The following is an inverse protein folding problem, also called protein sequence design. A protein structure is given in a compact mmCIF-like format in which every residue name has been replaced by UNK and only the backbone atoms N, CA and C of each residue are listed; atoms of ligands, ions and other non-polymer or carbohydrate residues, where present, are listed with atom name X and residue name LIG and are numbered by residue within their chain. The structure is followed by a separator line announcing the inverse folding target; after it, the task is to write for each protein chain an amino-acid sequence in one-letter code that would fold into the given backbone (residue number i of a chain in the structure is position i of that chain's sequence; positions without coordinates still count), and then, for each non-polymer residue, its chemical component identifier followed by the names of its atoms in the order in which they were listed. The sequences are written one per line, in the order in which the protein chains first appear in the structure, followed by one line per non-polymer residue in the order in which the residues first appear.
data_IF_654825982907
#
_entry.id   IF_654825982907
#
_cell.length_a   1.000
_cell.length_b   1.000
_cell.length_c   1.000
_cell.angle_alpha   90.00
_cell.angle_beta   90.00
_cell.angle_gamma   90.00
#
_symmetry.space_group_name_H-M   'P 1'
#
loop_
_entity.id
_entity.type
_entity.pdbx_description
1 polymer ?
#
# COMPACT_ATOMS: atom_id res chain seq x y z
N UNK A 1 11.52 -28.29 -0.83
CA UNK A 1 10.79 -26.94 -1.40
C UNK A 1 11.17 -26.65 -2.23
N UNK A 2 10.87 -27.43 -3.88
CA UNK A 2 11.15 -26.99 -4.96
C UNK A 2 10.63 -25.98 -5.68
N UNK A 3 10.12 -24.40 -5.07
CA UNK A 3 9.14 -23.81 -6.03
C UNK A 3 9.73 -23.82 -7.64
N UNK A 4 9.08 -24.63 -8.26
CA UNK A 4 9.31 -24.49 -9.81
C UNK A 4 8.68 -22.61 -10.37
N UNK A 5 9.18 -22.46 -11.16
CA UNK A 5 9.28 -21.15 -11.95
C UNK A 5 7.87 -21.38 -13.07
N UNK A 6 7.00 -21.69 -12.56
CA UNK A 6 5.62 -21.83 -13.57
C UNK A 6 4.71 -20.44 -14.00
N UNK A 7 4.28 -20.61 -14.92
CA UNK A 7 3.23 -19.95 -15.94
C UNK A 7 2.37 -18.97 -14.78
N UNK A 8 1.80 -19.89 -13.46
CA UNK A 8 1.24 -19.69 -12.32
C UNK A 8 2.04 -18.56 -11.80
N UNK A 9 3.54 -18.95 -11.14
CA UNK A 9 4.42 -17.82 -10.43
C UNK A 9 4.33 -16.87 -11.01
N UNK A 10 4.81 -16.68 -12.25
CA UNK A 10 4.74 -15.41 -12.84
C UNK A 10 3.63 -14.68 -12.91
N UNK A 11 2.14 -15.24 -13.24
CA UNK A 11 0.99 -14.22 -13.01
C UNK A 11 1.04 -13.63 -11.95
N UNK A 12 1.33 -14.55 -10.57
CA UNK A 12 1.15 -14.35 -9.08
C UNK A 12 2.00 -12.82 -8.93
N UNK A 13 3.63 -12.71 -9.48
CA UNK A 13 4.42 -11.54 -9.47
C UNK A 13 3.59 -10.20 -10.02
N UNK A 14 3.14 -10.68 -11.40
CA UNK A 14 2.77 -9.44 -12.33
C UNK A 14 1.12 -8.93 -11.28
N UNK A 15 0.50 -9.72 -10.68
CA UNK A 15 -0.56 -9.56 -9.62
C UNK A 15 -0.18 -8.63 -8.59
N UNK A 16 0.46 -8.96 -7.70
CA UNK A 16 1.18 -8.68 -6.68
C UNK A 16 1.58 -7.30 -6.94
N UNK A 17 2.47 -6.74 -7.97
CA UNK A 17 3.09 -5.61 -8.82
C UNK A 17 1.44 -4.81 -9.16
N UNK A 18 0.64 -5.29 -9.34
CA UNK A 18 -0.31 -4.58 -9.59
C UNK A 18 -1.43 -4.04 -8.36
N UNK A 19 -1.55 -4.81 -7.53
CA UNK A 19 -1.67 -4.13 -6.73
C UNK A 19 -1.06 -3.41 -5.80
N UNK A 20 0.62 -3.36 -5.61
CA UNK A 20 0.97 -2.75 -4.84
C UNK A 20 1.02 -1.51 -5.28
N UNK A 21 1.01 -1.10 -6.91
CA UNK A 21 1.12 -0.05 -7.39
C UNK A 21 -0.09 0.77 -7.15
N UNK A 22 -1.58 -0.09 -7.27
CA UNK A 22 -2.39 0.68 -6.91
C UNK A 22 -2.81 1.26 -5.81
N UNK A 23 -2.44 0.56 -4.59
CA UNK A 23 -2.27 1.38 -3.63
C UNK A 23 -1.82 2.56 -2.96
N UNK A 24 -0.70 2.51 -3.53
CA UNK A 24 0.91 3.86 -4.04
C UNK A 24 0.08 4.74 -4.85
N UNK A 25 -1.17 4.59 -5.62
CA UNK A 25 -1.66 5.68 -6.36
C UNK A 25 -3.04 6.03 -5.65
N UNK A 26 -3.92 5.74 -5.00
CA UNK A 26 -4.90 5.51 -4.23
C UNK A 26 -3.97 7.19 -2.82
N UNK A 27 -2.85 6.97 -2.46
CA UNK A 27 -2.26 6.99 -1.18
C UNK A 27 -1.91 8.84 -1.74
N UNK A 28 -1.21 8.16 -2.71
CA UNK A 28 -0.68 9.86 -3.16
C UNK A 28 -1.54 10.63 -3.91
N UNK A 29 -2.94 10.47 -4.36
CA UNK A 29 -3.91 10.94 -5.03
C UNK A 29 -4.51 11.66 -3.69
N UNK A 30 -4.77 10.75 -2.57
CA UNK A 30 -5.30 11.84 -1.35
C UNK A 30 -4.75 12.48 -0.97
N UNK A 31 -3.33 12.36 -0.88
CA UNK A 31 -2.36 13.63 -0.10
C UNK A 31 -2.25 14.21 -1.12
N UNK A 32 -2.69 14.67 -2.05
CA UNK A 32 -2.60 15.33 -2.97
C UNK A 32 -4.20 16.16 -2.87
N UNK A 33 -5.38 15.54 -2.93
CA UNK A 33 -6.36 16.36 -2.62
C UNK A 33 -6.65 17.06 -1.17
N UNK A 34 -5.85 16.34 -0.26
CA UNK A 34 -6.45 17.11 1.05
C UNK A 34 -5.04 18.40 0.91
N UNK A 35 -4.40 18.91 0.05
CA UNK A 35 -3.61 19.55 -0.47
C UNK A 35 -4.30 21.00 -1.15
N UNK A 36 -5.34 20.45 -1.56
CA UNK A 36 -6.29 21.30 -2.21
C UNK A 36 -7.30 21.41 -1.21
N UNK A 37 -7.49 21.00 -0.63
CA UNK A 37 -9.15 21.16 0.17
C UNK A 37 -8.71 22.03 1.61
N UNK A 38 -7.56 22.21 1.66
CA UNK A 38 -7.20 22.83 3.33
C UNK A 38 -5.86 23.42 3.51
N UNK A 39 -5.72 24.64 2.45
CA UNK A 39 -4.37 25.45 2.74
C UNK A 39 -4.01 26.29 3.99
N UNK A 40 -5.08 26.04 4.77
CA UNK A 40 -4.87 27.16 5.98
C UNK A 40 -4.97 26.48 7.23
N UNK A 41 -5.14 25.23 7.46
CA UNK A 41 -4.89 24.71 8.55
C UNK A 41 -3.79 24.22 9.04
N UNK A 42 -3.65 24.07 10.67
CA UNK A 42 -2.60 23.50 11.11
C UNK A 42 -2.21 21.69 10.43
N UNK A 43 -0.88 22.25 9.57
CA UNK A 43 -0.45 21.12 8.62
C UNK A 43 -0.46 20.16 9.69
N UNK A 44 0.34 19.67 10.82
CA UNK A 44 0.11 18.38 11.57
C UNK A 44 -1.13 18.01 11.75
N UNK A 45 -2.09 18.06 12.45
CA UNK A 45 -3.54 18.08 12.55
C UNK A 45 -4.15 17.11 11.35
N UNK A 46 -3.97 18.24 10.08
CA UNK A 46 -4.88 17.75 8.60
C UNK A 46 -3.72 16.38 8.06
N UNK A 47 -2.52 16.43 8.17
CA UNK A 47 -1.73 15.47 8.13
C UNK A 47 -1.99 14.04 8.70
N UNK A 48 -2.41 13.97 10.00
CA UNK A 48 -2.54 12.98 10.89
C UNK A 48 -4.18 12.10 10.32
N UNK A 49 -5.04 12.99 10.09
CA UNK A 49 -6.14 12.72 9.90
C UNK A 49 -6.18 12.55 8.18
N UNK A 50 -5.32 13.25 7.41
CA UNK A 50 -5.39 12.68 5.87
C UNK A 50 -4.13 10.63 6.08
N UNK A 51 -3.22 11.12 6.90
CA UNK A 51 -3.23 9.31 7.04
C UNK A 51 -4.38 8.72 7.71
N UNK A 52 -4.73 9.13 8.98
CA UNK A 52 -5.32 8.05 9.55
C UNK A 52 -6.60 7.53 8.10
N UNK A 53 -7.06 8.80 7.64
CA UNK A 53 -8.21 8.14 6.58
C UNK A 53 -8.03 6.92 5.57
N UNK A 54 -6.54 7.50 4.88
CA UNK A 54 -5.70 6.45 4.05
C UNK A 54 -5.31 5.45 4.78
N UNK A 55 -4.74 5.08 5.40
CA UNK A 55 -4.03 4.07 6.44
C UNK A 55 -5.22 3.15 6.54
N UNK A 56 -6.22 3.60 7.59
CA UNK A 56 -7.57 2.87 7.36
C UNK A 56 -8.30 1.98 6.34
N UNK A 57 -7.98 2.78 5.32
CA UNK A 57 -8.29 2.27 3.49
C UNK A 57 -7.91 1.36 3.71
N UNK A 58 -6.20 1.49 3.25
CA UNK A 58 -5.19 0.59 2.64
C UNK A 58 -5.17 -0.50 3.86
N UNK A 59 -5.19 -0.60 5.38
CA UNK A 59 -5.39 -1.47 5.88
C UNK A 59 -6.96 -2.01 5.82
N UNK A 60 -7.49 -2.13 5.94
CA UNK A 60 -8.73 -2.54 6.01
C UNK A 60 -8.58 -3.27 3.98
N UNK A 61 -8.06 -2.79 2.98
CA UNK A 61 -7.94 -3.39 1.88
C UNK A 61 -7.14 -4.64 1.62
N UNK A 62 -5.86 -4.15 2.39
CA UNK A 62 -5.12 -5.19 2.50
C UNK A 62 -5.28 -5.80 3.47
N UNK A 63 -5.64 -6.40 4.51
CA UNK A 63 -6.21 -7.34 5.56
C UNK A 63 -7.58 -8.25 5.03
N UNK A 64 -8.38 -7.57 4.08
CA UNK A 64 -9.39 -8.40 3.28
C UNK A 64 -8.86 -9.24 2.49
N UNK A 65 -8.18 -9.04 1.67
CA UNK A 65 -7.34 -9.58 0.46
C UNK A 65 -6.13 -10.81 1.52
N UNK A 66 -5.37 -10.36 2.45
CA UNK A 66 -4.77 -11.42 2.70
C UNK A 66 -5.56 -12.55 3.79
N UNK A 67 -6.67 -12.37 4.03
CA UNK A 67 -7.59 -13.03 4.70
C UNK A 67 -8.23 -14.01 3.27
N UNK A 68 -8.20 -13.88 2.68
CA UNK A 68 -8.99 -14.49 1.58
C UNK A 68 -7.36 -15.36 0.88
N UNK A 69 -6.26 -14.45 0.83
CA UNK A 69 -5.11 -15.34 0.61
C UNK A 69 -4.53 -16.27 1.54
N UNK A 70 -4.56 -16.29 2.65
CA UNK A 70 -4.98 -17.32 3.80
C UNK A 70 -5.13 -18.55 3.92
N UNK A 71 -6.97 -18.39 3.70
CA UNK A 71 -7.67 -19.62 3.02
C UNK A 71 -7.68 -20.28 1.73
N UNK A 72 -6.92 -19.68 0.73
CA UNK A 72 -6.34 -20.33 -0.56
C UNK A 72 -5.36 -21.17 0.04
N UNK A 73 -4.26 -20.51 0.75
CA UNK A 73 -3.18 -21.52 1.23
C UNK A 73 -3.39 -22.70 2.13
N UNK A 74 -4.39 -22.11 2.73
CA UNK A 74 -4.59 -23.56 3.81
C UNK A 74 -5.13 -24.84 3.46
N UNK A 75 -6.06 -24.41 2.39
CA UNK A 75 -7.50 -24.81 1.54
C UNK A 75 -7.54 -25.13 0.35
N UNK A 76 -6.37 -24.61 -0.18
CA UNK A 76 -6.15 -24.85 -1.81
C UNK A 76 -5.34 -26.21 -1.79
N UNK A 77 -5.35 -26.13 -2.98
CA UNK A 77 -4.30 -27.74 -3.66
C UNK A 77 -2.74 -27.48 -3.84
N UNK A 78 -2.06 -28.04 -4.33
CA UNK A 78 -0.70 -27.56 -4.20
C UNK A 78 -0.20 -26.85 -5.45
N UNK A 79 -0.95 -27.04 -6.85
CA UNK A 79 -0.80 -26.15 -7.97
C UNK A 79 -0.99 -24.51 -7.28
N UNK A 80 -1.96 -23.91 -6.17
CA UNK A 80 -2.39 -22.72 -5.79
C UNK A 80 -1.61 -22.39 -4.91
N UNK A 81 -1.57 -23.28 -3.83
CA UNK A 81 -0.32 -22.23 -2.76
C UNK A 81 0.98 -21.97 -3.00
N UNK A 82 1.56 -22.12 -4.16
CA UNK A 82 2.83 -21.62 -4.97
C UNK A 82 2.17 -20.19 -4.67
N UNK A 83 1.63 -19.94 -5.61
CA UNK A 83 0.89 -18.89 -6.09
C UNK A 83 0.23 -17.79 -4.86
N UNK A 84 -0.52 -18.41 -3.76
CA UNK A 84 -0.77 -17.74 -2.45
C UNK A 84 0.08 -17.39 -2.12
N UNK A 85 1.41 -18.18 -1.97
CA UNK A 85 2.50 -17.41 -1.10
C UNK A 85 2.91 -16.67 -1.61
N UNK A 86 3.32 -16.62 -2.84
CA UNK A 86 3.97 -15.23 -3.96
C UNK A 86 3.23 -14.14 -3.68
N UNK A 87 1.42 -14.66 -3.16
CA UNK A 87 1.05 -13.27 -3.47
C UNK A 87 0.67 -12.73 -2.30
N UNK A 88 0.89 -13.58 -0.86
CA UNK A 88 0.81 -13.06 0.75
C UNK A 88 1.86 -11.81 0.57
N UNK A 89 3.05 -12.23 0.45
CA UNK A 89 4.48 -11.52 0.35
C UNK A 89 4.49 -10.37 -0.45
N UNK A 90 3.86 -10.28 -1.59
CA UNK A 90 3.75 -9.21 -2.27
C UNK A 90 2.44 -8.22 -1.80
N UNK A 91 1.33 -9.08 -1.19
CA UNK A 91 0.74 -7.87 -0.19
C UNK A 91 1.32 -7.41 0.73
N UNK A 92 1.93 -7.86 1.72
CA UNK A 92 2.67 -7.65 2.65
C UNK A 92 3.69 -6.76 2.46
N UNK A 93 4.70 -6.73 1.91
CA UNK A 93 5.38 -6.21 1.19
C UNK A 93 5.51 -5.13 0.57
N UNK A 94 3.95 -5.04 -0.12
CA UNK A 94 3.78 -4.01 -0.81
C UNK A 94 3.02 -2.73 0.09
N UNK A 95 1.74 -3.49 1.32
CA UNK A 95 1.11 -2.40 2.19
C UNK A 95 2.27 -1.79 3.33
N UNK A 96 3.32 -2.59 3.97
CA UNK A 96 4.24 -1.99 4.01
C UNK A 96 5.38 -1.04 3.62
N UNK A 97 5.81 -1.38 2.19
CA UNK A 97 6.06 -0.64 1.57
C UNK A 97 5.00 1.15 1.59
N UNK A 98 3.75 0.86 0.95
CA UNK A 98 2.98 1.96 1.19
C UNK A 98 3.04 2.74 2.31
N UNK A 99 2.66 2.05 3.70
CA UNK A 99 3.05 2.61 4.95
C UNK A 99 3.88 3.21 5.14
N UNK A 100 5.33 2.42 5.23
CA UNK A 100 6.61 3.16 5.84
C UNK A 100 7.27 3.97 4.99
N UNK A 101 6.83 3.90 3.71
CA UNK A 101 7.95 4.84 2.45
C UNK A 101 6.85 6.17 2.00
N UNK A 102 5.77 6.13 1.65
CA UNK A 102 4.95 6.93 1.20
C UNK A 102 4.44 8.23 2.93
N UNK A 103 4.28 7.23 3.58
CA UNK A 103 3.93 8.47 4.86
C UNK A 103 5.02 9.24 5.11
N UNK A 104 6.46 8.88 5.60
CA UNK A 104 7.42 10.07 5.72
C UNK A 104 8.03 10.32 4.57
N UNK A 105 7.48 10.26 3.15
CA UNK A 105 7.68 10.76 1.89
C UNK A 105 7.33 12.00 1.83
N UNK A 106 5.36 12.12 1.71
CA UNK A 106 4.82 12.96 1.76
C UNK A 106 5.18 13.91 3.47
N UNK A 107 5.23 13.49 4.42
CA UNK A 107 5.65 14.43 5.66
C UNK A 107 7.09 14.94 5.07
N UNK A 108 8.18 14.68 4.42
CA UNK A 108 9.42 15.28 4.19
C UNK A 108 8.82 15.97 2.72
N UNK A 109 8.14 16.15 1.95
CA UNK A 109 7.84 17.11 1.11
C UNK A 109 6.73 17.95 1.50
N UNK A 110 6.05 17.91 2.60
CA UNK A 110 5.14 18.85 3.67
C UNK A 110 6.45 20.02 4.64
N UNK A 111 7.28 19.34 5.40
CA UNK A 111 8.38 20.17 5.64
C UNK A 111 9.13 21.54 4.60
N UNK A 112 9.43 20.37 2.93
CA UNK A 112 10.24 21.06 2.32
C UNK A 112 8.84 22.16 1.43
N UNK A 113 8.07 22.29 1.44
CA UNK A 113 7.44 23.41 0.99
C UNK A 113 6.70 24.64 2.37
N UNK A 114 7.27 24.27 3.72
CA UNK A 114 6.85 25.34 4.75
C UNK A 114 7.99 26.16 4.66
N UNK A 115 9.51 25.55 4.35
CA UNK A 115 10.39 26.70 3.96
C UNK A 115 9.98 27.70 2.83
N UNK A 116 9.45 27.01 1.84
CA UNK A 116 9.58 27.88 0.71
C UNK A 116 8.67 29.07 0.72
N UNK A 117 8.00 28.95 1.95
CA UNK A 117 6.39 30.00 2.38
C UNK A 117 6.74 30.76 2.97
N UNK A 118 8.30 31.05 3.60
CA UNK A 118 8.73 31.87 4.57
C UNK A 118 9.91 32.68 3.66
N UNK A 119 10.39 32.64 2.43
CA UNK A 119 10.81 33.52 1.96
C UNK A 119 9.95 33.96 0.78
#
# INVERSE_FOLDING_TARGET
FSLEIDQTFIGAILTAIGYSINDKVVIFDRVREFFGLYPKRNKTVLFNDSLNTTLARTINTSLTTLIVLVCIFVLGGDSIRSFAFAMILGVVIGTLSSLFIASPIAYMMMNKKADKTVE
#
